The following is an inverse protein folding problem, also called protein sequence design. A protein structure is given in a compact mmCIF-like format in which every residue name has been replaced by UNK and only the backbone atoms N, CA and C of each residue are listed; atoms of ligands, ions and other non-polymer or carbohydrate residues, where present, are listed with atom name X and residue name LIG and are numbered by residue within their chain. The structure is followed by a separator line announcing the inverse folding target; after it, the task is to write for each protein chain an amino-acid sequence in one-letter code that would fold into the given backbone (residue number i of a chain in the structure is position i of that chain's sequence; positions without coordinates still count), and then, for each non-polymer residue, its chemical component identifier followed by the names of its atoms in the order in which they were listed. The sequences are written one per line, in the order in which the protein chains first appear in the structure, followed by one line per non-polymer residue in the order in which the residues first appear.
data_IF_097658326864
#
_entry.id   IF_097658326864
#
_cell.length_a   1.000
_cell.length_b   1.000
_cell.length_c   1.000
_cell.angle_alpha   90.00
_cell.angle_beta   90.00
_cell.angle_gamma   90.00
#
_symmetry.space_group_name_H-M   'P 1'
#
loop_
_entity.id
_entity.type
_entity.pdbx_description
1 polymer ?
#
# COMPACT_ATOMS: atom_id res chain seq x y z
N UNK A 1 7.54 -40.51 -31.02
CA UNK A 1 6.19 -39.79 -30.89
C UNK A 1 5.90 -40.96 -29.74
N UNK A 2 5.91 -40.39 -28.67
CA UNK A 2 6.34 -41.53 -26.91
C UNK A 2 5.97 -40.72 -25.86
N UNK A 3 5.90 -39.27 -26.26
CA UNK A 3 6.43 -37.95 -24.91
C UNK A 3 5.01 -37.42 -24.85
N UNK A 4 3.75 -37.59 -25.52
CA UNK A 4 2.67 -37.21 -24.98
C UNK A 4 1.53 -38.15 -23.98
N UNK A 5 1.88 -39.70 -23.87
CA UNK A 5 1.43 -40.25 -23.50
C UNK A 5 0.87 -40.84 -21.94
N UNK A 6 1.69 -39.81 -21.34
CA UNK A 6 1.74 -39.50 -19.71
C UNK A 6 0.79 -38.50 -19.40
N UNK A 7 0.58 -37.36 -20.38
CA UNK A 7 -0.24 -36.17 -20.20
C UNK A 7 -1.92 -36.60 -19.86
N UNK A 8 -2.57 -38.22 -20.31
CA UNK A 8 -4.37 -37.75 -19.58
C UNK A 8 -4.36 -39.28 -19.47
N UNK A 9 -3.57 -39.43 -17.72
CA UNK A 9 -3.69 -40.49 -16.92
C UNK A 9 -4.42 -39.28 -16.01
N UNK A 10 -5.39 -40.28 -16.06
CA UNK A 10 -6.46 -39.84 -14.86
C UNK A 10 -5.93 -39.41 -13.07
N UNK A 11 -4.38 -39.88 -12.84
CA UNK A 11 -3.72 -39.81 -11.81
C UNK A 11 -3.35 -38.49 -11.58
N UNK A 12 -3.15 -37.82 -13.26
CA UNK A 12 -2.24 -37.00 -13.21
C UNK A 12 -3.21 -35.57 -13.28
N UNK A 13 -4.19 -35.72 -14.12
CA UNK A 13 -5.14 -34.22 -13.78
C UNK A 13 -5.88 -34.40 -12.14
N UNK A 14 -5.62 -35.49 -11.57
CA UNK A 14 -6.24 -35.39 -10.13
C UNK A 14 -4.86 -34.34 -9.64
N UNK A 15 -3.96 -34.78 -9.84
CA UNK A 15 -2.73 -34.06 -9.08
C UNK A 15 -2.48 -32.59 -9.44
N UNK A 16 -3.04 -31.86 -11.11
CA UNK A 16 -3.13 -31.16 -11.16
C UNK A 16 -4.30 -30.57 -10.37
N UNK A 17 -5.72 -30.96 -10.45
CA UNK A 17 -6.40 -30.01 -9.50
C UNK A 17 -6.02 -29.68 -8.08
N UNK A 18 -5.16 -30.69 -7.62
CA UNK A 18 -4.75 -30.89 -5.76
C UNK A 18 -3.69 -29.67 -6.24
N UNK A 19 -2.60 -29.22 -6.87
CA UNK A 19 -1.70 -28.42 -6.80
C UNK A 19 -2.64 -26.95 -7.01
N UNK A 20 -3.38 -26.78 -8.19
CA UNK A 20 -4.41 -25.34 -8.01
C UNK A 20 -4.91 -25.63 -7.13
N UNK A 21 -5.66 -26.07 -6.14
CA UNK A 21 -6.20 -26.12 -5.27
C UNK A 21 -5.30 -25.59 -3.66
N UNK A 22 -4.20 -26.07 -3.66
CA UNK A 22 -3.41 -25.53 -2.67
C UNK A 22 -2.77 -24.43 -3.13
N UNK A 23 -2.73 -24.01 -4.19
CA UNK A 23 -2.12 -22.64 -4.68
C UNK A 23 -3.38 -21.63 -4.46
N UNK A 24 -4.63 -22.16 -4.66
CA UNK A 24 -5.80 -21.20 -4.44
C UNK A 24 -6.08 -20.81 -3.01
N UNK A 25 -6.03 -22.01 -2.08
CA UNK A 25 -5.44 -21.62 -0.80
C UNK A 25 -4.42 -20.72 -0.09
N UNK A 26 -3.16 -20.82 -1.03
CA UNK A 26 -1.97 -20.34 -0.02
C UNK A 26 -2.23 -18.90 -0.48
N UNK A 27 -2.69 -18.84 -2.08
CA UNK A 27 -2.68 -17.30 -1.90
C UNK A 27 -3.76 -16.94 -1.46
N UNK A 28 -4.73 -17.49 -1.00
CA UNK A 28 -6.05 -16.46 -0.46
C UNK A 28 -5.27 -16.38 0.96
N UNK A 29 -4.68 -17.05 1.55
CA UNK A 29 -4.12 -16.77 3.27
C UNK A 29 -2.54 -15.74 2.78
N UNK A 30 -2.20 -15.70 1.98
CA UNK A 30 -0.95 -14.99 2.14
C UNK A 30 -1.63 -13.48 2.05
N UNK A 31 -2.20 -12.88 0.62
CA UNK A 31 -2.89 -12.00 -0.31
C UNK A 31 -3.84 -11.53 1.35
N UNK A 32 -4.68 -11.98 1.87
CA UNK A 32 -5.36 -11.61 3.51
C UNK A 32 -4.06 -11.82 4.51
N UNK A 33 -3.43 -12.19 4.88
CA UNK A 33 -1.83 -12.00 5.81
C UNK A 33 -1.11 -10.41 5.58
N UNK A 34 -1.26 -10.41 4.39
CA UNK A 34 -0.65 -9.25 3.81
C UNK A 34 -1.56 -7.86 3.42
N UNK A 35 -2.87 -7.67 3.49
CA UNK A 35 -3.70 -7.11 3.40
C UNK A 35 -3.62 -6.58 5.31
N UNK A 36 -3.47 -7.64 6.16
CA UNK A 36 -3.85 -6.93 7.25
C UNK A 36 -2.52 -6.52 7.90
N UNK A 37 -1.16 -7.03 7.32
CA UNK A 37 0.02 -6.37 7.82
C UNK A 37 0.01 -5.07 7.35
N UNK A 38 0.07 -4.78 6.28
CA UNK A 38 -0.42 -3.42 5.46
C UNK A 38 -1.26 -2.61 6.50
N UNK A 39 -2.04 -2.73 6.36
CA UNK A 39 -3.55 -2.22 7.47
C UNK A 39 -3.21 -1.44 8.32
N UNK A 40 -2.65 -2.63 9.61
CA UNK A 40 -2.50 -2.93 10.98
C UNK A 40 -1.41 -1.30 10.53
N UNK A 41 -0.36 -1.04 9.92
CA UNK A 41 0.92 -0.71 9.61
C UNK A 41 0.58 0.75 9.82
N UNK A 42 -0.18 0.88 8.52
CA UNK A 42 -0.95 2.41 7.71
C UNK A 42 -1.63 3.10 8.58
N UNK A 43 -2.41 1.83 9.60
CA UNK A 43 -3.34 2.81 10.17
C UNK A 43 -2.73 3.41 11.47
N UNK A 44 -1.52 2.74 12.17
CA UNK A 44 -0.12 2.75 13.00
C UNK A 44 0.21 4.46 12.94
N UNK A 45 0.69 4.79 11.30
CA UNK A 45 0.85 5.86 10.92
C UNK A 45 -0.18 7.12 11.49
N UNK A 46 -1.41 6.99 10.70
CA UNK A 46 -2.56 7.34 10.57
C UNK A 46 -3.16 7.86 11.93
N UNK A 47 -2.49 7.27 13.13
CA UNK A 47 -2.72 7.52 14.29
C UNK A 47 -1.45 8.63 14.76
N UNK A 48 -0.54 8.41 14.07
CA UNK A 48 0.98 9.41 14.63
C UNK A 48 0.93 10.58 14.03
N UNK A 49 0.32 10.63 12.89
CA UNK A 49 0.00 11.73 12.53
C UNK A 49 -0.79 13.13 13.13
N UNK A 50 -2.08 11.68 13.17
CA UNK A 50 -3.08 12.86 13.50
C UNK A 50 -2.59 13.46 15.60
N UNK A 51 -2.06 12.21 16.01
CA UNK A 51 -1.06 13.00 17.40
C UNK A 51 -0.55 13.78 17.54
N UNK A 52 0.58 13.49 16.04
CA UNK A 52 1.13 14.84 16.16
C UNK A 52 0.52 16.45 15.60
N UNK A 53 -0.64 16.12 14.53
CA UNK A 53 -1.36 17.61 14.48
C UNK A 53 -1.98 17.94 15.99
N UNK A 54 -2.90 16.85 16.71
CA UNK A 54 -2.92 17.24 17.79
C UNK A 54 -2.06 18.00 18.85
N UNK A 55 -0.91 17.48 19.15
CA UNK A 55 0.30 18.60 19.60
C UNK A 55 0.80 19.20 19.16
N UNK A 56 0.45 19.61 17.99
CA UNK A 56 0.82 21.11 17.12
C UNK A 56 -0.42 22.01 17.25
N UNK A 57 -1.24 21.76 17.66
CA UNK A 57 -2.79 22.65 17.99
C UNK A 57 -2.56 22.75 19.40
N UNK A 58 -1.97 22.50 20.31
CA UNK A 58 -2.11 22.73 21.76
C UNK A 58 -0.71 23.41 22.41
N UNK A 59 0.10 22.86 21.42
CA UNK A 59 1.81 23.41 21.98
C UNK A 59 2.58 23.71 21.04
N UNK A 60 2.35 24.74 20.32
CA UNK A 60 2.77 25.19 18.43
C UNK A 60 4.31 24.67 18.72
N UNK A 61 4.97 24.37 18.02
CA UNK A 61 6.77 24.34 17.63
C UNK A 61 7.28 23.19 18.81
N UNK A 62 6.63 22.46 19.71
CA UNK A 62 7.48 22.09 20.84
C UNK A 62 8.09 20.61 20.49
N UNK A 63 7.64 20.09 19.21
CA UNK A 63 7.90 19.24 18.40
C UNK A 63 8.73 19.69 17.55
N UNK A 64 10.37 18.71 18.03
CA UNK A 64 11.52 19.48 17.10
C UNK A 64 11.54 19.18 16.10
N UNK A 65 10.94 18.24 14.84
CA UNK A 65 10.96 18.55 13.46
C UNK A 65 10.15 18.84 12.57
N UNK A 66 9.46 19.61 13.70
CA UNK A 66 7.91 21.10 13.34
C UNK A 66 9.01 22.68 13.39
N UNK A 67 9.61 22.39 14.74
CA UNK A 67 9.66 23.73 15.00
C UNK A 67 11.08 24.68 14.07
N UNK A 68 11.81 23.64 13.12
CA UNK A 68 12.63 24.12 12.26
C UNK A 68 12.09 24.85 10.92
N UNK A 69 10.62 24.75 11.02
CA UNK A 69 9.81 25.55 9.87
C UNK A 69 8.93 26.43 10.66
N UNK A 70 9.54 26.90 12.06
CA UNK A 70 8.62 28.00 12.45
C UNK A 70 8.74 29.19 11.87
N UNK A 71 9.91 29.90 11.12
CA UNK A 71 10.50 30.74 10.38
C UNK A 71 9.23 31.01 9.36
N UNK A 72 9.08 29.60 8.40
CA UNK A 72 8.48 30.00 7.13
C UNK A 72 7.07 29.21 7.12
N UNK A 73 6.87 28.36 8.10
CA UNK A 73 5.42 28.04 7.75
C UNK A 73 4.57 28.53 9.18
N UNK A 74 3.43 28.71 9.37
CA UNK A 74 2.27 28.44 9.70
C UNK A 74 2.28 27.21 11.09
N UNK A 75 1.71 27.21 12.33
CA UNK A 75 1.30 25.90 12.76
C UNK A 75 0.15 25.57 12.33
N UNK A 76 -1.10 26.48 11.42
CA UNK A 76 -2.09 26.18 10.59
C UNK A 76 -1.46 24.73 9.15
N UNK A 77 -1.00 25.83 8.85
CA UNK A 77 0.01 24.87 7.28
C UNK A 77 0.15 23.55 7.99
N UNK A 78 1.49 23.65 8.84
CA UNK A 78 1.24 21.94 8.98
C UNK A 78 0.33 21.30 9.99
N UNK A 79 -0.38 21.88 10.76
CA UNK A 79 -1.35 21.39 11.15
C UNK A 79 -2.64 20.41 9.72
N UNK A 80 -2.37 21.23 8.86
CA UNK A 80 -2.95 20.59 7.68
C UNK A 80 -2.69 19.77 6.86
N UNK A 81 -1.28 19.77 6.78
CA UNK A 81 -0.27 19.17 6.20
C UNK A 81 -0.11 17.27 6.66
N UNK A 82 -0.19 17.33 8.11
CA UNK A 82 -0.16 16.80 9.45
C UNK A 82 -1.56 15.51 9.53
N UNK A 83 -2.96 16.47 8.77
CA UNK A 83 -4.39 15.97 8.42
C UNK A 83 -4.43 15.26 7.64
N UNK A 84 -3.63 15.92 6.46
CA UNK A 84 -4.00 15.30 4.91
C UNK A 84 -3.01 14.11 4.65
N UNK A 85 -2.15 13.93 5.87
CA UNK A 85 -1.22 12.77 5.85
C UNK A 85 -1.72 11.37 6.14
N UNK A 86 -2.74 11.81 7.59
CA UNK A 86 -3.30 10.89 8.40
C UNK A 86 -4.55 10.43 7.13
N UNK A 87 -4.97 11.56 6.68
CA UNK A 87 -6.27 10.99 5.56
C UNK A 87 -5.52 10.10 4.44
N UNK A 88 -4.43 10.18 4.10
CA UNK A 88 -3.99 9.40 2.96
C UNK A 88 -3.86 7.81 3.60
N UNK A 89 -3.58 8.12 4.83
CA UNK A 89 -3.27 6.34 5.35
C UNK A 89 -4.18 5.88 5.08
N UNK A 90 -5.35 6.62 5.92
CA UNK A 90 -7.01 6.15 6.22
C UNK A 90 -7.27 5.49 5.31
N UNK A 91 -7.36 6.02 3.42
CA UNK A 91 -7.62 6.04 2.59
C UNK A 91 -7.34 4.26 2.00
N UNK A 92 -5.65 4.24 2.50
CA UNK A 92 -5.36 3.82 2.30
C UNK A 92 -5.38 1.98 2.93
N UNK A 93 -5.65 2.59 4.28
CA UNK A 93 -6.22 0.82 5.29
C UNK A 93 -7.39 0.79 4.40
N UNK A 94 -8.17 1.44 4.06
CA UNK A 94 -9.38 1.88 3.78
C UNK A 94 -9.83 0.53 2.43
N UNK A 95 -8.69 0.95 1.38
CA UNK A 95 -7.98 -0.15 -0.03
C UNK A 95 -7.91 -0.56 0.23
N UNK A 96 -7.54 -1.32 1.54
CA UNK A 96 -6.68 -2.30 1.30
C UNK A 96 -7.85 -4.01 2.69
N UNK A 97 -8.66 -3.09 3.19
CA UNK A 97 -9.55 -4.02 4.25
C UNK A 97 -10.82 -4.04 3.12
N UNK A 98 -11.21 -3.14 1.77
CA UNK A 98 -12.38 -3.33 1.13
C UNK A 98 -12.27 -4.13 -0.03
N UNK A 99 -13.29 -5.45 0.08
CA UNK A 99 -12.61 -5.99 -1.65
C UNK A 99 -13.73 -5.45 -2.71
N UNK A 100 -13.90 -4.62 -2.46
CA UNK A 100 -14.96 -4.10 -3.98
C UNK A 100 -13.70 -3.36 -4.37
N UNK A 101 -14.21 -3.24 -5.91
CA UNK A 101 -13.30 -2.32 -6.80
C UNK A 101 -13.74 -1.32 -7.08
N UNK A 102 -14.39 -0.70 -6.70
CA UNK A 102 -14.91 0.82 -6.18
C UNK A 102 -13.66 1.63 -4.80
N UNK A 103 -13.35 0.83 -3.91
CA UNK A 103 -12.84 1.38 -2.61
C UNK A 103 -11.58 0.97 -3.04
N UNK A 104 -10.92 -0.36 -4.31
CA UNK A 104 -9.41 -0.55 -4.95
C UNK A 104 -8.81 0.98 -5.49
N UNK A 105 -9.55 2.05 -5.77
CA UNK A 105 -9.58 2.98 -6.25
C UNK A 105 -8.98 4.30 -5.77
N UNK A 106 -9.50 4.24 -4.33
CA UNK A 106 -8.63 4.58 -3.10
C UNK A 106 -7.15 4.56 -2.92
N UNK A 107 -6.71 3.52 -3.60
CA UNK A 107 -4.91 2.85 -3.60
C UNK A 107 -4.50 4.05 -4.40
N UNK A 108 -4.45 3.92 -5.63
CA UNK A 108 -3.79 4.98 -6.38
C UNK A 108 -4.20 6.32 -6.28
N UNK A 109 -5.23 6.48 -5.80
CA UNK A 109 -5.60 7.54 -5.07
C UNK A 109 -4.63 8.48 -3.83
N UNK A 110 -4.52 7.76 -2.81
CA UNK A 110 -3.77 7.76 -2.06
C UNK A 110 -2.19 7.76 -2.14
N UNK A 111 -1.75 7.57 -3.57
CA UNK A 111 -0.15 7.84 -4.11
C UNK A 111 -0.28 8.93 -4.65
N UNK A 112 -0.93 9.60 -5.40
CA UNK A 112 -1.26 10.39 -6.15
C UNK A 112 -1.29 11.81 -4.77
N UNK A 113 -2.53 11.85 -3.75
CA UNK A 113 -2.41 12.79 -2.42
C UNK A 113 -0.45 12.14 -1.42
N UNK A 114 -0.40 11.08 -1.49
CA UNK A 114 1.34 11.04 -0.67
C UNK A 114 2.60 11.74 -1.47
N UNK A 115 2.42 12.02 -2.98
CA UNK A 115 3.31 12.80 -3.89
C UNK A 115 2.75 13.98 -3.80
N UNK A 116 1.50 14.46 -3.46
CA UNK A 116 0.96 16.05 -3.54
C UNK A 116 1.75 16.32 -1.86
N UNK A 117 1.60 15.85 -0.82
CA UNK A 117 2.53 16.00 0.56
C UNK A 117 3.53 16.03 0.50
N UNK A 118 4.22 14.55 -0.55
CA UNK A 118 5.67 14.60 -0.44
C UNK A 118 6.99 16.41 -1.27
N UNK A 119 5.77 16.72 -2.25
CA UNK A 119 5.80 17.84 -2.88
C UNK A 119 5.72 19.25 -1.78
N UNK A 120 4.78 19.52 -1.44
CA UNK A 120 4.61 20.19 -0.35
C UNK A 120 5.90 19.95 0.74
N UNK A 121 6.48 19.52 1.25
CA UNK A 121 7.64 19.01 2.46
C UNK A 121 8.85 19.34 1.64
N UNK A 122 8.98 18.73 0.22
CA UNK A 122 9.99 19.38 -0.42
C UNK A 122 10.39 20.44 -0.58
N UNK A 123 9.67 21.38 -1.38
CA UNK A 123 9.43 22.62 -1.67
C UNK A 123 9.59 23.57 0.02
N UNK A 124 9.12 22.98 1.06
CA UNK A 124 9.53 24.11 2.14
C UNK A 124 11.16 23.41 2.50
N UNK A 125 11.33 22.69 2.61
CA UNK A 125 12.83 22.06 2.82
C UNK A 125 13.71 22.96 2.09
N UNK A 126 13.29 23.11 0.66
CA UNK A 126 14.51 23.82 -0.22
C UNK A 126 14.41 25.22 0.54
N UNK A 127 13.38 25.49 1.26
CA UNK A 127 13.69 26.84 1.27
C UNK A 127 14.63 27.61 2.64
N UNK A 128 14.24 26.15 3.65
CA UNK A 128 15.44 26.14 4.51
C UNK A 128 16.94 26.69 4.33
N UNK A 129 17.75 27.41 4.93
CA UNK A 129 18.93 28.04 4.71
C UNK A 129 19.88 26.77 4.72
N UNK A 130 19.33 25.72 5.54
CA UNK A 130 20.24 24.35 5.37
C UNK A 130 19.35 23.07 5.50
N UNK A 131 19.62 22.62 4.78
CA UNK A 131 19.24 20.77 4.13
C UNK A 131 19.57 20.61 5.57
N UNK A 132 18.85 19.67 6.21
CA UNK A 132 18.67 18.67 6.82
C UNK A 132 18.07 17.16 6.35
N UNK A 133 18.92 16.10 6.58
CA UNK A 133 18.89 15.08 6.20
C UNK A 133 17.86 14.02 7.22
N UNK A 134 17.90 14.99 8.42
CA UNK A 134 17.41 13.76 8.91
C UNK A 134 15.45 14.72 8.74
N UNK A 135 14.99 15.62 8.22
CA UNK A 135 13.73 15.48 7.60
C UNK A 135 13.72 14.82 6.70
N UNK A 136 14.50 14.22 5.74
CA UNK A 136 13.76 13.78 4.75
C UNK A 136 12.77 12.51 4.70
N UNK A 137 13.12 12.10 5.84
CA UNK A 137 11.71 11.17 6.11
C UNK A 137 10.08 11.72 6.01
N UNK A 138 10.07 13.21 6.11
CA UNK A 138 8.67 13.85 6.04
C UNK A 138 8.00 13.64 4.72
N UNK A 139 8.72 13.69 3.60
CA UNK A 139 8.16 13.58 1.89
C UNK A 139 8.54 12.20 1.78
N UNK A 140 9.57 11.28 2.06
CA UNK A 140 9.40 10.30 1.49
C UNK A 140 9.06 9.39 2.49
N UNK A 141 8.26 9.40 3.42
CA UNK A 141 7.40 8.46 4.68
C UNK A 141 6.17 7.86 3.84
N UNK A 142 5.33 9.07 3.45
CA UNK A 142 3.98 8.69 2.86
C UNK A 142 4.23 8.02 1.56
N UNK A 143 5.27 8.91 0.74
CA UNK A 143 5.18 8.83 -0.76
C UNK A 143 6.17 7.12 -1.30
N UNK A 144 6.93 6.90 -0.04
CA UNK A 144 7.58 5.31 -0.08
C UNK A 144 6.73 4.47 0.49
N UNK A 145 5.96 4.76 1.82
CA UNK A 145 4.73 3.72 2.03
C UNK A 145 3.52 3.76 0.85
N UNK A 146 3.04 4.58 0.15
CA UNK A 146 1.76 4.25 -0.95
C UNK A 146 2.63 3.96 -1.68
N UNK A 147 3.84 4.08 -2.74
CA UNK A 147 4.39 2.94 -3.71
C UNK A 147 4.87 1.83 -3.14
N UNK A 148 4.86 1.57 -2.22
CA UNK A 148 5.05 -0.16 -1.85
C UNK A 148 3.66 -0.62 -1.32
N UNK A 149 2.21 -0.12 -1.06
CA UNK A 149 1.44 -0.51 -0.93
C UNK A 149 0.67 -0.62 -2.23
N UNK A 150 1.14 0.40 -3.29
CA UNK A 150 0.77 0.06 -4.41
C UNK A 150 1.07 -0.96 -5.18
N UNK A 151 2.45 -1.36 -5.41
CA UNK A 151 2.94 -2.20 -5.91
C UNK A 151 2.08 -3.52 -4.92
N UNK A 152 2.35 -4.05 -3.85
CA UNK A 152 1.95 -5.52 -2.75
C UNK A 152 0.38 -5.39 -3.94
N UNK A 153 -0.64 -4.50 -3.74
CA UNK A 153 -1.81 -4.38 -4.24
C UNK A 153 -2.20 -4.71 -5.60
N UNK A 154 -1.20 -4.12 -6.61
CA UNK A 154 -0.58 -4.83 -8.09
C UNK A 154 -0.01 -6.31 -7.81
N UNK A 155 0.85 -6.80 -7.04
CA UNK A 155 1.49 -7.97 -7.43
C UNK A 155 0.41 -9.31 -6.39
N UNK A 156 -0.63 -8.60 -5.52
CA UNK A 156 -1.91 -9.77 -5.72
C UNK A 156 -3.07 -9.63 -6.60
N UNK A 157 -3.15 -8.55 -7.13
CA UNK A 157 -3.98 -8.62 -8.55
C UNK A 157 -3.47 -9.13 -9.28
N UNK A 158 -2.18 -9.88 -9.95
CA UNK A 158 -1.41 -10.46 -10.80
C UNK A 158 -1.18 -11.88 -10.18
N UNK A 159 -1.40 -12.37 -9.06
CA UNK A 159 -1.45 -13.54 -9.13
C UNK A 159 -2.81 -14.01 -8.80
N UNK A 160 -4.23 -13.37 -8.31
CA UNK A 160 -4.90 -13.85 -8.86
C UNK A 160 -5.11 -13.72 -10.13
N UNK A 161 -4.84 -13.31 -10.83
CA UNK A 161 -5.28 -13.65 -12.91
C UNK A 161 -4.57 -14.62 -13.37
N UNK A 162 -3.03 -15.28 -12.46
CA UNK A 162 -2.30 -16.17 -13.05
C UNK A 162 -3.04 -17.96 -12.64
N UNK A 163 -3.85 -17.49 -11.31
CA UNK A 163 -4.83 -18.33 -10.77
C UNK A 163 -5.78 -19.14 -11.38
N UNK A 164 -6.33 -17.91 -11.95
CA UNK A 164 -7.92 -18.03 -12.67
C UNK A 164 -7.02 -18.58 -14.35
N UNK A 165 -6.10 -18.39 -14.69
CA UNK A 165 -5.52 -18.12 -15.95
C UNK A 165 -5.27 -19.94 -15.81
N UNK A 166 -4.56 -20.28 -14.90
CA UNK A 166 -4.19 -21.92 -14.68
C UNK A 166 -5.41 -22.67 -14.78
N UNK A 167 -6.74 -22.32 -13.46
CA UNK A 167 -7.64 -22.78 -13.52
C UNK A 167 -8.02 -22.83 -15.03
N UNK A 168 -8.29 -22.24 -16.31
CA UNK A 168 -8.96 -21.86 -17.26
C UNK A 168 -8.28 -22.60 -17.89
N UNK A 169 -6.71 -22.91 -18.25
CA UNK A 169 -5.70 -23.70 -19.04
C UNK A 169 -6.62 -25.93 -18.66
N UNK A 170 -6.65 -25.66 -17.07
CA UNK A 170 -7.08 -26.99 -16.62
C UNK A 170 -8.27 -27.32 -17.64
N UNK A 171 -9.52 -26.51 -17.44
CA UNK A 171 -10.69 -26.38 -17.78
C UNK A 171 -10.75 -26.85 -19.88
N UNK A 172 -9.53 -26.00 -20.06
CA UNK A 172 -9.71 -26.43 -21.61
C UNK A 172 -8.77 -27.39 -22.25
N UNK A 173 -8.10 -28.24 -21.11
CA UNK A 173 -7.71 -29.56 -21.41
C UNK A 173 -8.49 -30.83 -21.18
N UNK A 174 -9.60 -30.48 -20.22
CA UNK A 174 -10.72 -31.37 -19.96
C UNK A 174 -11.59 -31.58 -20.92
N UNK A 175 -11.70 -30.69 -21.77
CA UNK A 175 -12.43 -30.49 -22.99
C UNK A 175 -12.49 -31.12 -24.23
N UNK A 176 -10.77 -31.25 -24.09
CA UNK A 176 -10.18 -31.88 -25.88
C UNK A 176 -9.55 -33.34 -25.36
#
# INVERSE_FOLDING_TARGET
MACYQWSTTPSFLIYKEKVVQALEATHRRQSFMWRVIFATFTTIFSLFFLTSAYWQLVSPWDLKYHAYFMEELTSMSVVTADVAEAFIYVMMTWGFISSDKKHRRLIPLSFAGGVGVAMFWLHYMQRLSRIRWDLLWLPFGPCSCSAICMYVDHLILDTQRDVRNLRAAMYHFKRT
#
